data_IF_813816166774
#
_entry.id   IF_813816166774
#
_cell.length_a   1.000
_cell.length_b   1.000
_cell.length_c   1.000
_cell.angle_alpha   90.00
_cell.angle_beta   90.00
_cell.angle_gamma   90.00
#
_symmetry.space_group_name_H-M   'P 1'
#
loop_
_entity.id
_entity.type
_entity.pdbx_description
1 polymer ?
#
# COMPACT_ATOMS: atom_id res chain seq x y z
N UNK A 1 57.57 -59.36 35.88
CA UNK A 1 57.63 -57.85 35.98
C UNK A 1 56.82 -57.58 34.87
N UNK A 2 55.52 -57.09 34.51
CA UNK A 2 54.63 -57.15 34.02
C UNK A 2 54.26 -55.00 33.37
N UNK A 3 54.90 -55.05 32.69
CA UNK A 3 54.75 -53.63 31.74
C UNK A 3 52.91 -53.49 32.02
N UNK A 4 52.58 -52.51 32.55
CA UNK A 4 51.09 -52.16 31.97
C UNK A 4 51.16 -50.99 30.84
N UNK A 5 50.84 -50.68 29.88
CA UNK A 5 50.96 -50.00 28.93
C UNK A 5 49.43 -49.15 28.87
N UNK A 6 50.01 -47.66 29.52
CA UNK A 6 48.77 -46.56 29.68
C UNK A 6 48.83 -45.96 28.10
N UNK A 7 47.60 -46.17 28.02
CA UNK A 7 46.80 -45.64 26.51
C UNK A 7 46.49 -44.16 26.50
N UNK A 8 47.04 -42.98 26.63
CA UNK A 8 46.64 -41.78 26.04
C UNK A 8 45.65 -41.40 25.71
N UNK A 9 44.52 -40.78 25.24
CA UNK A 9 43.40 -40.34 24.65
C UNK A 9 43.42 -39.08 24.43
N UNK A 10 43.79 -38.83 23.46
CA UNK A 10 43.99 -37.30 23.16
C UNK A 10 42.50 -36.76 22.59
N UNK A 11 41.63 -36.20 23.44
CA UNK A 11 40.58 -35.37 23.02
C UNK A 11 40.78 -34.01 22.36
N UNK A 12 40.94 -34.15 20.85
CA UNK A 12 40.28 -33.09 20.19
C UNK A 12 39.36 -32.14 20.21
N UNK A 13 39.35 -31.39 20.83
CA UNK A 13 38.23 -30.45 21.22
C UNK A 13 38.56 -28.83 19.58
N UNK A 14 37.38 -29.69 19.14
CA UNK A 14 37.11 -29.02 17.67
C UNK A 14 36.40 -27.46 18.24
N UNK A 15 36.94 -26.27 17.99
CA UNK A 15 36.42 -25.20 18.53
C UNK A 15 35.02 -24.98 17.48
N UNK A 16 33.62 -25.34 17.74
CA UNK A 16 32.54 -24.29 16.99
C UNK A 16 32.20 -22.85 17.21
N UNK A 17 32.41 -22.81 16.08
CA UNK A 17 32.54 -21.46 16.00
C UNK A 17 30.99 -21.06 15.90
N UNK A 18 30.59 -20.48 16.80
CA UNK A 18 29.04 -20.35 16.47
C UNK A 18 29.63 -18.59 15.62
N UNK A 19 29.23 -18.63 14.47
CA UNK A 19 29.02 -17.51 13.48
C UNK A 19 27.75 -16.78 13.89
N UNK A 20 27.29 -15.69 14.87
CA UNK A 20 26.68 -15.07 15.05
C UNK A 20 25.73 -14.58 13.73
N UNK A 21 24.60 -14.99 13.32
CA UNK A 21 23.87 -14.72 12.65
C UNK A 21 23.78 -13.55 12.99
N UNK A 22 24.20 -12.26 12.35
CA UNK A 22 23.25 -10.66 12.57
C UNK A 22 22.39 -10.98 11.99
N UNK A 23 21.12 -11.07 12.81
CA UNK A 23 19.31 -11.24 12.41
C UNK A 23 19.70 -9.52 12.24
N UNK A 24 19.64 -9.38 10.64
CA UNK A 24 19.41 -7.50 10.39
C UNK A 24 17.84 -7.49 10.79
N UNK A 25 17.65 -6.84 12.16
CA UNK A 25 16.42 -6.05 12.34
C UNK A 25 15.91 -5.79 10.90
N UNK A 26 14.34 -5.83 10.70
CA UNK A 26 13.36 -4.88 9.58
C UNK A 26 13.73 -3.36 10.44
N UNK A 27 14.26 -3.13 9.20
CA UNK A 27 14.29 -1.37 9.55
C UNK A 27 12.91 -0.92 9.12
N UNK A 28 12.15 0.52 9.77
CA UNK A 28 10.66 0.98 9.62
C UNK A 28 9.75 1.10 8.57
N UNK A 29 8.97 0.53 8.53
CA UNK A 29 8.22 0.67 7.39
C UNK A 29 6.89 1.58 7.93
N UNK A 30 7.05 2.74 7.99
CA UNK A 30 5.87 3.83 8.39
C UNK A 30 5.43 4.23 7.70
N UNK A 31 4.80 4.02 6.59
CA UNK A 31 3.41 4.29 6.11
C UNK A 31 3.32 3.77 4.36
N UNK A 32 1.67 4.15 4.16
CA UNK A 32 1.66 4.19 2.50
C UNK A 32 1.98 5.02 2.01
N UNK A 33 3.32 5.53 0.99
CA UNK A 33 4.45 6.16 0.57
C UNK A 33 3.18 7.13 -0.81
N UNK A 34 2.90 6.17 -1.46
CA UNK A 34 2.53 5.85 -2.94
C UNK A 34 1.21 4.20 -3.10
N UNK A 35 0.06 4.87 -3.99
CA UNK A 35 -0.55 4.07 -4.73
C UNK A 35 -0.61 4.53 -6.35
N UNK A 36 -0.37 3.48 -7.19
CA UNK A 36 0.21 3.66 -8.50
C UNK A 36 -0.97 2.79 -9.21
N UNK A 37 -1.43 3.42 -10.08
CA UNK A 37 -2.62 3.07 -10.74
C UNK A 37 -2.07 3.41 -12.58
N UNK A 38 -2.97 2.19 -12.90
CA UNK A 38 -2.92 2.51 -14.60
C UNK A 38 -4.16 3.16 -15.38
N UNK A 39 -3.60 3.76 -16.55
CA UNK A 39 -5.15 4.78 -17.12
C UNK A 39 -4.73 4.72 -18.68
N UNK A 40 -5.84 4.48 -19.14
CA UNK A 40 -6.07 4.27 -20.72
C UNK A 40 -6.29 5.63 -21.46
N UNK A 41 -7.12 6.52 -20.46
CA UNK A 41 -7.20 7.81 -20.51
C UNK A 41 -6.63 8.88 -19.50
N UNK A 42 -5.06 9.09 -20.00
CA UNK A 42 -4.45 10.71 -19.07
C UNK A 42 -4.99 11.30 -18.65
N UNK A 43 -6.26 12.41 -19.73
CA UNK A 43 -6.92 13.34 -19.50
C UNK A 43 -7.83 13.20 -18.59
N UNK A 44 -8.76 12.15 -18.86
CA UNK A 44 -9.40 11.54 -17.75
C UNK A 44 -9.37 11.60 -16.40
N UNK A 45 -8.18 10.86 -16.39
CA UNK A 45 -7.18 10.59 -14.92
C UNK A 45 -6.93 11.91 -14.28
N UNK A 46 -6.69 12.99 -15.40
CA UNK A 46 -6.36 14.21 -14.62
C UNK A 46 -7.63 14.69 -14.54
N UNK A 47 -8.60 15.16 -15.10
CA UNK A 47 -10.08 15.30 -14.47
C UNK A 47 -10.58 15.42 -13.29
N UNK A 48 -9.89 13.51 -13.46
CA UNK A 48 -10.80 13.05 -12.00
C UNK A 48 -9.92 13.08 -10.56
N UNK A 49 -8.78 12.87 -10.88
CA UNK A 49 -7.37 13.01 -9.61
C UNK A 49 -7.08 14.28 -9.18
N UNK A 50 -7.17 15.32 -10.36
CA UNK A 50 -6.91 16.77 -10.34
C UNK A 50 -7.72 17.85 -9.84
N UNK A 51 -9.15 17.51 -10.62
CA UNK A 51 -10.34 18.67 -10.73
C UNK A 51 -11.10 18.08 -9.61
N UNK A 52 -11.62 16.67 -9.68
CA UNK A 52 -12.86 16.00 -9.04
C UNK A 52 -12.38 15.68 -7.36
N UNK A 53 -11.44 15.17 -7.48
CA UNK A 53 -10.66 14.81 -6.03
C UNK A 53 -9.94 16.17 -5.33
N UNK A 54 -9.73 16.75 -6.53
CA UNK A 54 -8.88 18.40 -6.15
C UNK A 54 -7.34 17.86 -5.77
N UNK A 55 -7.04 16.97 -6.09
CA UNK A 55 -5.50 16.86 -5.60
C UNK A 55 -4.45 17.67 -6.75
N UNK A 56 -3.70 18.55 -5.88
CA UNK A 56 -3.04 19.13 -6.85
C UNK A 56 -1.17 18.16 -7.31
N UNK A 57 -1.05 18.39 -8.60
CA UNK A 57 -0.40 17.71 -9.34
C UNK A 57 1.45 17.90 -9.34
N UNK A 58 2.22 16.98 -8.83
CA UNK A 58 3.31 16.86 -8.41
C UNK A 58 4.45 17.88 -9.87
N UNK A 59 4.76 18.68 -9.85
CA UNK A 59 6.11 19.19 -10.64
C UNK A 59 7.02 17.85 -11.23
N UNK A 60 6.34 17.36 -12.86
CA UNK A 60 7.05 16.42 -13.39
C UNK A 60 8.31 16.94 -14.23
N UNK A 61 9.34 16.03 -14.13
CA UNK A 61 10.59 16.63 -14.76
C UNK A 61 10.50 15.87 -16.01
N UNK A 62 9.39 15.15 -17.05
CA UNK A 62 9.70 15.34 -18.14
C UNK A 62 7.57 15.33 -18.43
N UNK A 63 7.56 15.55 -19.82
CA UNK A 63 6.15 15.44 -19.91
C UNK A 63 5.50 13.98 -20.21
N UNK A 64 6.93 12.80 -20.68
CA UNK A 64 6.61 11.32 -20.46
C UNK A 64 6.49 11.18 -19.19
N UNK A 65 6.46 11.29 -17.90
CA UNK A 65 6.60 10.44 -16.81
C UNK A 65 5.15 10.48 -16.95
N UNK A 66 4.88 9.81 -15.57
CA UNK A 66 3.68 9.17 -15.37
C UNK A 66 3.39 10.84 -14.42
N UNK A 67 1.51 11.29 -14.45
CA UNK A 67 1.46 11.87 -13.61
C UNK A 67 1.11 11.88 -11.64
N UNK A 68 1.55 12.31 -11.23
CA UNK A 68 1.35 12.04 -9.60
C UNK A 68 1.06 13.20 -8.71
N UNK A 69 -0.12 13.05 -8.29
CA UNK A 69 -0.99 14.04 -7.20
C UNK A 69 -0.28 13.58 -5.57
N UNK A 70 -0.88 14.75 -5.68
CA UNK A 70 -0.45 14.87 -3.87
C UNK A 70 -1.27 14.79 -3.12
N UNK A 71 -1.61 13.81 -1.91
CA UNK A 71 -2.43 13.30 -1.42
C UNK A 71 -1.86 14.21 0.58
N UNK A 72 -0.97 14.28 0.68
CA UNK A 72 -0.13 14.86 2.04
C UNK A 72 1.44 15.29 1.46
N UNK A 73 1.77 15.64 2.40
CA UNK A 73 3.48 15.71 2.53
C UNK A 73 4.28 14.77 1.73
N UNK A 74 4.11 13.52 2.16
CA UNK A 74 4.36 12.21 2.28
C UNK A 74 3.44 11.23 1.68
N UNK A 75 3.22 11.03 0.84
CA UNK A 75 1.73 10.70 0.34
C UNK A 75 1.37 11.33 -1.02
N UNK A 76 1.46 10.20 -2.33
CA UNK A 76 0.97 10.59 -3.44
C UNK A 76 0.09 9.69 -3.87
N UNK A 77 -0.81 9.65 -5.02
CA UNK A 77 -1.61 8.82 -6.40
C UNK A 77 -0.51 9.32 -7.30
N UNK A 78 0.27 7.92 -7.93
CA UNK A 78 0.76 8.04 -9.52
C UNK A 78 -0.21 7.64 -10.24
N UNK A 79 -0.45 8.12 -11.53
CA UNK A 79 -1.30 7.61 -12.67
C UNK A 79 -0.50 7.54 -13.83
N UNK A 80 0.00 6.37 -14.54
CA UNK A 80 0.69 6.07 -15.31
C UNK A 80 0.02 5.41 -16.45
N UNK A 81 0.28 5.26 -17.98
CA UNK A 81 0.09 4.95 -18.79
C UNK A 81 -0.47 3.84 -18.54
N UNK A 82 -1.70 2.84 -18.86
CA UNK A 82 -1.98 1.49 -18.76
C UNK A 82 -1.25 0.81 -20.28
N UNK A 83 -0.34 -0.33 -19.98
CA UNK A 83 0.28 -1.18 -21.08
C UNK A 83 -1.44 -1.58 -21.34
N UNK A 84 -0.83 -1.73 -22.64
CA UNK A 84 -1.97 -3.04 -24.09
C UNK A 84 -2.35 -4.47 -22.93
N UNK A 85 -3.56 -4.19 -23.04
CA UNK A 85 -3.81 -5.65 -22.99
C UNK A 85 -4.53 -5.63 -21.19
N UNK A 86 -4.00 -4.52 -20.42
CA UNK A 86 -3.95 -4.45 -18.71
C UNK A 86 -5.68 -4.45 -18.89
N UNK A 87 -5.21 -5.65 -17.86
CA UNK A 87 -6.97 -5.92 -16.80
C UNK A 87 -7.12 -5.46 -15.96
N UNK A 88 -5.94 -5.24 -14.75
CA UNK A 88 -5.58 -4.77 -13.35
C UNK A 88 -4.98 -3.52 -13.33
N UNK A 89 -6.04 -2.70 -12.70
CA UNK A 89 -5.39 -1.38 -13.06
C UNK A 89 -4.55 -0.74 -11.38
N UNK A 90 -4.02 -1.35 -10.57
CA UNK A 90 -3.27 -1.21 -9.61
C UNK A 90 -2.60 -1.63 -9.90
N UNK A 91 -0.93 -0.47 -10.64
CA UNK A 91 -0.02 -0.69 -10.78
C UNK A 91 0.98 -0.88 -10.03
N UNK A 92 0.89 -0.57 -8.40
CA UNK A 92 2.13 -1.04 -7.49
C UNK A 92 1.63 -0.09 -5.83
N UNK A 93 1.75 -0.48 -5.10
CA UNK A 93 1.82 0.03 -3.98
C UNK A 93 3.02 0.70 -3.33
N UNK A 94 3.35 1.63 -3.10
CA UNK A 94 4.67 2.01 -2.17
C UNK A 94 4.92 1.88 -0.38
N UNK A 95 5.44 1.52 0.08
CA UNK A 95 6.10 1.88 1.58
C UNK A 95 6.91 2.36 1.60
N UNK A 96 6.60 3.60 2.66
CA UNK A 96 7.79 4.49 3.53
C UNK A 96 9.15 3.85 4.37
N UNK A 97 9.93 3.79 4.04
CA UNK A 97 10.96 3.34 5.05
C UNK A 97 11.78 4.64 5.14
N UNK A 98 12.77 4.50 6.68
CA UNK A 98 13.60 5.40 6.75
C UNK A 98 15.01 5.24 6.03
N UNK A 99 15.25 3.77 6.24
CA UNK A 99 16.40 3.17 5.61
C UNK A 99 16.14 2.42 4.73
N UNK A 100 16.79 2.86 3.27
CA UNK A 100 15.99 1.80 2.27
C UNK A 100 17.20 0.78 2.28
N UNK A 101 18.82 1.07 2.40
CA UNK A 101 19.94 0.14 2.17
C UNK A 101 19.66 -0.73 3.38
N UNK A 102 19.28 -0.80 4.48
CA UNK A 102 19.22 -1.20 5.76
C UNK A 102 18.15 -2.23 5.24
N UNK A 103 17.02 -1.73 4.35
CA UNK A 103 15.67 -2.72 3.87
C UNK A 103 16.11 -3.80 2.86
N UNK A 104 16.92 -3.34 1.81
CA UNK A 104 17.60 -4.34 1.12
C UNK A 104 18.28 -5.08 1.78
N UNK A 105 19.02 -4.96 2.47
CA UNK A 105 19.98 -5.99 3.33
C UNK A 105 19.43 -7.09 4.06
N UNK A 106 17.78 -6.64 4.95
CA UNK A 106 17.18 -7.14 5.80
C UNK A 106 16.15 -8.40 4.36
N UNK A 107 15.53 -7.92 3.94
CA UNK A 107 14.71 -8.74 2.60
C UNK A 107 15.57 -9.18 1.87
N UNK A 108 17.07 -9.12 1.66
CA UNK A 108 17.70 -10.49 1.34
C UNK A 108 18.29 -11.47 2.34
N UNK A 109 18.08 -11.24 3.50
CA UNK A 109 18.44 -12.22 4.31
C UNK A 109 17.16 -13.30 5.04
N UNK A 110 16.30 -12.31 4.58
CA UNK A 110 14.77 -12.98 4.40
C UNK A 110 14.35 -13.88 3.48
N UNK A 111 15.50 -13.82 2.10
CA UNK A 111 15.31 -14.54 0.70
C UNK A 111 14.10 -13.92 0.21
N UNK A 112 13.68 -12.55 0.31
CA UNK A 112 13.19 -11.77 -0.40
C UNK A 112 13.62 -11.56 -1.58
N UNK A 113 13.05 -11.87 -2.58
CA UNK A 113 13.75 -11.38 -4.22
C UNK A 113 13.57 -10.11 -4.53
N UNK A 114 14.85 -9.06 -4.52
CA UNK A 114 14.67 -7.99 -4.97
C UNK A 114 14.71 -7.63 -6.33
N UNK A 115 14.27 -6.58 -7.40
CA UNK A 115 14.02 -6.56 -8.48
C UNK A 115 15.19 -5.63 -8.31
N UNK A 116 16.43 -5.85 -8.97
CA UNK A 116 17.58 -4.70 -9.81
C UNK A 116 18.51 -3.83 -8.48
N UNK A 117 18.80 -2.63 -8.72
CA UNK A 117 19.40 -1.99 -7.29
C UNK A 117 18.79 -0.94 -6.78
N UNK A 118 18.94 -0.84 -6.03
CA UNK A 118 18.40 0.84 -5.42
C UNK A 118 18.38 1.86 -6.57
N UNK A 119 17.31 2.33 -7.24
CA UNK A 119 17.19 3.59 -7.55
C UNK A 119 17.33 5.18 -6.60
N UNK A 120 17.44 5.92 -7.62
CA UNK A 120 17.81 7.33 -6.84
C UNK A 120 16.96 8.15 -7.87
N UNK A 121 15.96 9.08 -7.59
CA UNK A 121 15.20 10.32 -8.91
C UNK A 121 15.87 11.47 -8.28
N UNK A 122 16.08 12.36 -9.59
CA UNK A 122 16.43 13.52 -9.30
C UNK A 122 16.63 14.30 -8.06
N UNK A 123 14.99 14.08 -7.38
CA UNK A 123 14.82 14.76 -5.98
C UNK A 123 15.42 14.40 -5.05
N UNK A 124 15.77 12.95 -4.95
CA UNK A 124 16.66 12.28 -4.06
C UNK A 124 15.76 11.21 -3.51
N UNK A 125 14.58 11.24 -3.95
CA UNK A 125 13.84 10.05 -3.46
C UNK A 125 14.93 8.65 -3.78
N UNK A 126 14.50 7.74 -3.10
CA UNK A 126 15.82 6.42 -3.12
C UNK A 126 14.07 5.47 -3.18
N UNK A 127 14.63 4.49 -4.15
CA UNK A 127 13.47 3.03 -4.29
C UNK A 127 14.13 1.85 -4.88
N UNK A 128 13.59 0.66 -4.04
CA UNK A 128 13.86 -0.68 -4.27
C UNK A 128 12.38 -1.32 -4.53
N UNK A 129 12.31 -2.24 -5.81
CA UNK A 129 11.38 -2.72 -6.06
C UNK A 129 11.49 -4.49 -5.78
N UNK A 130 10.64 -4.92 -4.83
CA UNK A 130 10.10 -6.16 -4.60
C UNK A 130 8.48 -6.79 -5.54
N UNK A 131 8.32 -8.12 -5.46
CA UNK A 131 6.75 -9.09 -4.96
C UNK A 131 6.42 -8.89 -4.26
N UNK A 132 5.33 -9.29 -3.77
CA UNK A 132 4.58 -10.32 -2.63
C UNK A 132 4.56 -11.60 -3.52
N UNK A 133 4.34 -12.61 -2.71
CA UNK A 133 4.25 -14.46 -3.47
C UNK A 133 3.29 -14.31 -4.51
N UNK A 134 2.03 -13.22 -4.51
CA UNK A 134 0.79 -13.72 -5.66
C UNK A 134 1.49 -12.47 -6.86
N UNK A 135 3.01 -11.96 -6.82
CA UNK A 135 3.33 -11.12 -7.92
C UNK A 135 2.66 -9.66 -7.76
N UNK A 136 2.06 -9.09 -7.22
CA UNK A 136 1.66 -7.95 -7.05
C UNK A 136 3.04 -6.83 -6.82
N UNK A 137 2.99 -6.02 -7.27
CA UNK A 137 4.41 -5.32 -7.27
C UNK A 137 4.26 -4.14 -6.31
N UNK A 138 5.60 -3.54 -5.22
CA UNK A 138 5.46 -3.35 -4.21
C UNK A 138 7.09 -2.39 -4.36
N UNK A 139 6.64 -1.19 -3.56
CA UNK A 139 8.20 -0.35 -3.25
C UNK A 139 8.64 -0.16 -2.23
N UNK A 140 10.12 -0.58 -1.92
CA UNK A 140 10.40 0.63 -0.66
C UNK A 140 10.83 1.81 -1.10
N UNK A 141 10.17 2.64 -0.44
CA UNK A 141 10.54 4.31 -0.59
C UNK A 141 11.05 4.95 0.75
N UNK A 142 12.18 5.55 0.33
CA UNK A 142 13.03 6.58 1.23
C UNK A 142 13.38 7.97 0.64
N UNK A 143 12.12 8.59 1.34
CA UNK A 143 11.97 10.20 1.14
C UNK A 143 13.21 10.84 0.34
N UNK A 144 13.46 12.23 -0.10
CA UNK A 144 14.79 13.45 0.45
C UNK A 144 14.59 13.21 1.49
N UNK A 145 16.01 13.95 2.03
CA UNK A 145 16.54 14.58 3.43
C UNK A 145 15.36 14.96 3.84
N UNK A 146 14.87 16.07 3.10
CA UNK A 146 13.88 16.73 3.76
C UNK A 146 12.83 16.35 4.28
N UNK A 147 12.41 14.96 3.74
CA UNK A 147 10.90 14.26 4.33
C UNK A 147 9.99 14.38 3.96
N UNK A 148 10.05 14.63 2.58
CA UNK A 148 8.60 15.53 1.34
C UNK A 148 8.73 15.38 0.17
N UNK A 149 7.62 15.25 -0.39
CA UNK A 149 7.38 14.97 -1.39
C UNK A 149 7.98 16.88 -2.49
N UNK A 150 8.54 16.68 -3.53
CA UNK A 150 8.47 18.10 -4.19
C UNK A 150 7.29 18.63 -4.58
N UNK A 151 7.82 20.14 -4.69
CA UNK A 151 6.62 20.81 -4.83
C UNK A 151 5.42 21.03 -5.68
N UNK A 152 4.68 21.21 -5.16
CA UNK A 152 3.48 21.23 -6.43
C UNK A 152 3.25 22.12 -7.70
N UNK A 153 3.05 21.43 -8.77
CA UNK A 153 2.92 22.48 -10.07
C UNK A 153 2.04 24.05 -9.60
N UNK A 154 2.91 24.58 -10.36
CA UNK A 154 2.82 26.36 -9.85
C UNK A 154 1.18 26.69 -11.00
N UNK A 155 0.85 25.80 -11.92
CA UNK A 155 -0.13 25.87 -12.48
C UNK A 155 -1.52 25.37 -11.98
N UNK A 156 -0.80 23.88 -11.16
CA UNK A 156 -1.91 23.08 -10.26
C UNK A 156 -2.87 23.66 -9.16
N UNK A 157 -1.85 24.61 -8.46
CA UNK A 157 -2.17 25.56 -7.24
C UNK A 157 -3.14 26.54 -7.73
N UNK A 158 -3.46 27.41 -9.20
CA UNK A 158 -3.79 28.92 -8.80
C UNK A 158 -5.56 29.11 -9.33
N UNK A 159 -6.03 27.70 -9.29
CA UNK A 159 -7.74 27.21 -9.11
C UNK A 159 -7.68 25.80 -9.31
N UNK A 160 -6.52 25.45 -8.22
CA UNK A 160 -7.27 23.68 -7.88
C UNK A 160 -8.41 24.07 -6.70
N UNK A 161 -9.62 22.85 -6.71
CA UNK A 161 -10.08 22.62 -5.78
C UNK A 161 -10.19 22.63 -4.70
N UNK A 162 -9.97 22.48 -3.37
CA UNK A 162 -9.75 21.97 -2.29
C UNK A 162 -9.62 20.68 -2.38
N UNK A 163 -8.40 19.92 -1.74
CA UNK A 163 -8.66 18.26 -1.90
C UNK A 163 -9.49 17.71 -0.82
N UNK A 164 -9.96 16.65 -1.37
CA UNK A 164 -11.28 15.78 -0.82
C UNK A 164 -10.43 15.19 0.39
N UNK A 165 -9.27 14.91 0.35
CA UNK A 165 -8.62 14.10 1.77
C UNK A 165 -7.40 14.75 1.47
N UNK A 166 -6.54 14.39 2.96
CA UNK A 166 -5.22 14.73 3.00
C UNK A 166 -4.50 13.45 3.69
N UNK A 167 -5.29 12.00 3.00
CA UNK A 167 -4.18 11.43 3.84
C UNK A 167 -4.49 9.65 2.95
N UNK A 168 -3.75 8.97 2.26
CA UNK A 168 -4.28 7.18 1.74
C UNK A 168 -4.48 6.68 3.22
N UNK A 169 -5.48 6.16 3.11
CA UNK A 169 -5.93 5.33 4.60
C UNK A 169 -5.32 3.83 4.21
N UNK A 170 -5.73 3.00 3.35
CA UNK A 170 -5.29 2.03 3.03
C UNK A 170 -5.00 1.95 1.27
N UNK A 171 -4.99 0.46 0.86
CA UNK A 171 -4.53 0.15 -0.43
C UNK A 171 -5.09 -1.04 -0.53
N UNK A 172 -6.04 -1.78 -1.09
CA UNK A 172 -6.74 -3.48 -0.81
C UNK A 172 -6.34 -3.66 -2.50
N UNK A 173 -6.28 -4.98 -2.37
CA UNK A 173 -5.23 -5.99 -3.39
C UNK A 173 -6.05 -7.08 -3.19
N UNK A 174 -6.43 -7.77 -4.34
CA UNK A 174 -6.57 -9.32 -4.13
C UNK A 174 -5.70 -10.07 -3.66
N UNK A 175 -6.24 -11.04 -2.66
CA UNK A 175 -5.43 -12.43 -2.54
C UNK A 175 -6.29 -13.57 -2.67
N UNK A 176 -6.04 -14.35 -2.86
CA UNK A 176 -5.93 -15.94 -2.99
C UNK A 176 -5.53 -16.72 -2.45
N UNK A 177 -3.98 -16.27 -1.63
CA UNK A 177 -3.67 -17.57 -0.94
C UNK A 177 -2.95 -17.15 0.37
N UNK A 178 -4.17 -16.62 1.27
CA UNK A 178 -3.73 -15.49 2.67
C UNK A 178 -2.98 -16.29 3.59
N UNK A 179 -2.46 -17.51 3.10
CA UNK A 179 -1.53 -17.88 4.22
C UNK A 179 0.18 -17.96 4.04
N UNK A 180 0.37 -17.35 2.46
CA UNK A 180 1.74 -17.28 1.65
C UNK A 180 1.67 -15.68 1.74
N UNK A 181 0.52 -14.64 1.98
CA UNK A 181 0.61 -13.27 2.07
C UNK A 181 0.43 -13.29 4.01
N UNK A 182 0.35 -13.14 3.97
CA UNK A 182 0.59 -13.59 5.88
C UNK A 182 1.83 -13.97 6.04
N UNK A 183 2.10 -14.70 5.32
CA UNK A 183 3.59 -14.92 6.06
C UNK A 183 5.13 -13.82 5.28
N UNK A 184 4.65 -13.52 3.88
CA UNK A 184 5.21 -11.98 3.34
C UNK A 184 4.73 -10.82 4.51
N UNK A 185 4.13 -10.56 4.96
CA UNK A 185 3.26 -9.31 5.47
C UNK A 185 3.65 -9.45 6.74
N UNK A 186 3.12 -10.70 7.59
CA UNK A 186 3.38 -10.53 8.78
C UNK A 186 4.34 -11.12 9.39
N UNK A 187 4.93 -12.14 8.85
CA UNK A 187 5.92 -12.35 9.75
C UNK A 187 7.04 -11.92 9.12
N UNK A 188 7.47 -11.77 7.58
CA UNK A 188 8.79 -11.13 7.12
C UNK A 188 8.77 -9.20 7.21
N UNK A 189 7.53 -8.86 6.60
CA UNK A 189 7.78 -7.57 7.04
C UNK A 189 6.64 -6.64 8.12
N UNK A 190 6.30 -7.80 9.12
CA UNK A 190 5.89 -7.49 10.55
C UNK A 190 4.50 -6.68 10.73
N UNK A 191 3.67 -7.11 9.48
CA UNK A 191 2.24 -5.92 9.26
C UNK A 191 1.07 -6.75 10.19
N UNK A 192 0.66 -6.28 10.74
CA UNK A 192 0.04 -6.77 11.89
C UNK A 192 -1.95 -6.43 11.76
N UNK A 193 -2.79 -7.48 11.82
CA UNK A 193 -3.63 -7.70 11.40
C UNK A 193 -4.60 -6.98 12.62
N UNK A 194 -5.44 -6.05 12.33
CA UNK A 194 -6.38 -4.68 12.77
C UNK A 194 -7.45 -5.33 12.57
N UNK A 195 -8.59 -5.81 11.82
CA UNK A 195 -9.53 -6.22 11.77
C UNK A 195 -9.63 -7.22 10.67
N UNK A 196 -11.04 -8.32 10.52
CA UNK A 196 -11.07 -9.10 9.39
C UNK A 196 -12.82 -9.04 9.50
N UNK A 197 -13.42 -9.61 8.21
CA UNK A 197 -14.75 -9.56 8.15
C UNK A 197 -14.84 -10.28 6.63
N UNK A 198 -16.30 -10.65 6.87
CA UNK A 198 -16.80 -10.99 5.29
C UNK A 198 -18.68 -11.52 5.52
N UNK A 199 -18.91 -11.79 4.62
CA UNK A 199 -20.72 -11.78 4.71
C UNK A 199 -20.80 -13.32 5.22
N UNK A 200 -21.76 -13.30 5.88
CA UNK A 200 -22.40 -14.91 6.19
C UNK A 200 -21.37 -15.87 7.35
N UNK A 201 -20.72 -16.63 6.68
CA UNK A 201 -19.61 -17.62 7.01
C UNK A 201 -18.36 -17.61 6.65
N UNK A 202 -18.04 -16.36 5.50
CA UNK A 202 -17.48 -16.27 4.21
C UNK A 202 -16.24 -14.86 5.30
N UNK A 203 -14.92 -14.96 5.18
CA UNK A 203 -13.91 -13.72 5.28
C UNK A 203 -13.85 -13.78 4.20
N UNK A 204 -13.93 -12.11 3.55
CA UNK A 204 -14.18 -11.59 2.55
C UNK A 204 -13.15 -10.37 3.01
N UNK A 205 -12.78 -9.99 3.78
CA UNK A 205 -11.57 -8.99 4.06
C UNK A 205 -11.08 -8.64 5.45
N UNK A 206 -9.42 -8.42 5.19
CA UNK A 206 -8.57 -8.46 6.19
C UNK A 206 -7.63 -7.11 5.89
N UNK A 207 -7.64 -6.30 7.42
CA UNK A 207 -6.71 -5.36 7.61
C UNK A 207 -5.54 -5.34 7.96
N UNK A 208 -4.40 -5.12 7.39
CA UNK A 208 -3.36 -5.78 7.77
C UNK A 208 -2.18 -4.38 8.18
N UNK A 209 -2.38 -3.72 8.88
CA UNK A 209 -1.55 -2.33 9.22
C UNK A 209 -0.31 -2.30 9.23
N UNK A 210 0.13 -1.48 8.49
CA UNK A 210 1.83 -1.15 8.47
C UNK A 210 2.24 -1.32 9.97
N UNK A 211 3.27 -2.27 10.26
CA UNK A 211 3.93 -2.23 11.57
C UNK A 211 4.28 -0.78 12.46
N UNK A 212 4.72 0.31 11.82
CA UNK A 212 5.02 1.67 12.11
C UNK A 212 4.13 3.09 11.84
N UNK A 213 3.17 2.58 11.70
CA UNK A 213 2.37 3.78 10.70
C UNK A 213 0.96 3.06 11.42
N UNK A 214 -0.02 4.19 10.78
CA UNK A 214 -1.11 4.07 11.00
C UNK A 214 -2.11 3.71 9.53
N UNK A 215 -1.67 3.70 8.64
CA UNK A 215 -2.49 3.04 7.51
C UNK A 215 -2.25 1.62 7.58
N UNK A 216 -2.96 0.72 6.31
CA UNK A 216 -3.36 -0.85 6.63
C UNK A 216 -3.26 -1.24 4.98
N UNK A 217 -2.95 -2.09 4.61
CA UNK A 217 -3.43 -3.06 3.16
C UNK A 217 -4.99 -4.11 3.50
N UNK A 218 -5.78 -3.74 2.78
CA UNK A 218 -6.82 -4.27 2.91
C UNK A 218 -6.72 -5.93 1.81
N UNK A 219 -6.77 -6.84 2.46
CA UNK A 219 -6.66 -8.28 1.54
C UNK A 219 -7.90 -8.40 1.41
N UNK A 220 -8.40 -8.30 0.09
CA UNK A 220 -9.98 -8.81 -0.62
C UNK A 220 -9.67 -10.43 -0.87
N UNK A 221 -10.16 -10.96 0.24
CA UNK A 221 -9.98 -12.33 -0.07
C UNK A 221 -10.97 -13.10 -1.16
N UNK A 222 -10.16 -13.98 -2.61
CA UNK A 222 -10.94 -14.44 -3.39
C UNK A 222 -10.61 -16.08 -3.06
N UNK A 223 -11.47 -16.45 -4.29
CA UNK A 223 -11.10 -17.79 -3.96
C UNK A 223 -10.27 -18.06 -5.19
N UNK A 224 -9.31 -18.95 -4.72
CA UNK A 224 -8.33 -19.34 -5.87
C UNK A 224 -8.35 -19.95 -6.65
N UNK A 225 -9.71 -20.22 -7.06
CA UNK A 225 -9.85 -20.98 -8.79
C UNK A 225 -10.88 -19.83 -9.26
N UNK A 226 -11.07 -18.59 -8.80
CA UNK A 226 -11.95 -17.43 -9.04
C UNK A 226 -10.81 -16.67 -10.27
N UNK A 227 -10.90 -16.77 -11.43
CA UNK A 227 -10.60 -15.52 -12.09
C UNK A 227 -11.44 -14.42 -12.51
N UNK A 228 -11.50 -13.53 -11.86
CA UNK A 228 -12.43 -12.25 -11.80
C UNK A 228 -11.75 -11.12 -12.16
N UNK A 229 -11.43 -11.19 -13.36
CA UNK A 229 -10.61 -10.44 -14.24
C UNK A 229 -11.37 -8.80 -14.40
N UNK A 230 -12.77 -9.24 -13.96
CA UNK A 230 -14.25 -8.46 -14.25
C UNK A 230 -13.84 -7.32 -13.04
N UNK A 231 -13.85 -7.88 -12.16
CA UNK A 231 -13.97 -7.23 -11.07
C UNK A 231 -12.75 -6.52 -10.09
N UNK A 232 -11.39 -6.86 -10.38
CA UNK A 232 -10.40 -6.42 -10.49
C UNK A 232 -10.41 -4.62 -9.78
N UNK A 233 -10.67 -3.97 -10.70
CA UNK A 233 -10.83 -2.58 -10.59
C UNK A 233 -11.43 -1.79 -9.06
N UNK A 234 -12.80 -2.98 -8.67
CA UNK A 234 -13.44 -2.30 -7.65
C UNK A 234 -12.17 -3.25 -6.20
N UNK A 235 -11.75 -4.47 -6.44
CA UNK A 235 -11.12 -5.40 -5.51
C UNK A 235 -9.79 -4.83 -5.33
N UNK A 236 -9.14 -4.32 -6.39
CA UNK A 236 -7.48 -3.41 -6.26
C UNK A 236 -7.47 -1.68 -5.61
N UNK A 237 -7.71 -1.48 -5.02
CA UNK A 237 -8.68 -0.05 -4.97
C UNK A 237 -7.58 0.72 -4.06
N UNK A 238 -7.71 1.72 -3.18
CA UNK A 238 -7.61 2.53 -2.73
C UNK A 238 -8.39 3.50 -1.67
N UNK A 239 -7.91 3.65 -0.61
CA UNK A 239 -9.44 4.77 0.49
C UNK A 239 -8.37 5.93 0.84
N UNK A 240 -8.82 6.77 1.17
CA UNK A 240 -8.98 8.34 1.43
C UNK A 240 -9.81 8.63 2.49
N UNK A 241 -8.95 9.18 3.66
CA UNK A 241 -9.65 9.13 5.16
C UNK A 241 -10.07 11.15 4.57
N UNK A 242 -11.12 10.92 4.90
CA UNK A 242 -11.85 11.92 5.16
C UNK A 242 -12.87 12.57 7.18
N UNK A 243 -12.77 13.66 7.49
CA UNK A 243 -13.16 13.36 9.13
C UNK A 243 -15.05 13.28 8.43
N UNK A 244 -15.41 13.95 7.59
CA UNK A 244 -17.20 13.43 7.58
C UNK A 244 -17.17 13.27 6.06
N UNK A 245 -18.04 11.91 5.98
CA UNK A 245 -18.40 12.08 4.96
C UNK A 245 -19.44 11.84 3.91
N UNK A 246 -20.47 12.80 4.70
CA UNK A 246 -21.60 13.39 4.17
C UNK A 246 -20.90 15.36 3.61
N UNK A 247 -20.17 15.58 4.51
CA UNK A 247 -19.32 16.65 4.00
C UNK A 247 -18.65 16.53 2.52
N UNK A 248 -17.98 15.60 2.50
CA UNK A 248 -17.01 15.46 1.25
C UNK A 248 -17.63 14.48 0.08
N UNK A 249 -19.41 14.11 0.63
CA UNK A 249 -19.97 13.67 -0.53
C UNK A 249 -20.76 14.67 -0.81
N UNK A 250 -21.14 16.11 -0.36
CA UNK A 250 -21.69 17.33 -0.75
C UNK A 250 -20.60 17.88 -1.55
N UNK A 251 -19.08 18.33 -1.45
CA UNK A 251 -18.36 18.63 -1.71
C UNK A 251 -18.25 18.28 -3.50
N UNK A 252 -18.46 16.73 -3.38
CA UNK A 252 -18.18 15.77 -4.88
C UNK A 252 -19.27 16.29 -5.44
N UNK A 253 -20.54 16.58 -5.10
CA UNK A 253 -21.44 16.51 -5.89
C UNK A 253 -21.43 18.14 -6.16
N UNK A 254 -20.81 18.72 -6.23
CA UNK A 254 -21.37 20.31 -6.54
C UNK A 254 -19.57 20.14 -7.77
N UNK A 255 -19.09 19.42 -7.86
CA UNK A 255 -17.53 18.98 -8.71
C UNK A 255 -18.21 18.09 -10.00
N UNK A 256 -19.22 17.60 -10.13
CA UNK A 256 -19.39 17.04 -11.53
C UNK A 256 -18.60 16.40 -12.04
N UNK A 257 -18.74 14.89 -11.88
CA UNK A 257 -17.73 14.06 -12.63
C UNK A 257 -19.08 12.89 -13.50
N UNK A 258 -18.11 13.13 -14.88
CA UNK A 258 -18.84 12.36 -16.17
C UNK A 258 -18.51 11.07 -15.68
N UNK A 259 -19.11 10.23 -15.31
CA UNK A 259 -18.48 8.51 -14.17
C UNK A 259 -19.61 7.80 -15.43
N UNK A 260 -19.24 6.44 -15.87
CA UNK A 260 -20.16 5.90 -16.67
C UNK A 260 -20.62 5.32 -15.35
N UNK A 261 -19.77 5.28 -14.24
CA UNK A 261 -20.47 4.38 -12.53
C UNK A 261 -21.44 5.01 -11.81
N UNK A 262 -22.64 4.92 -11.32
CA UNK A 262 -23.08 5.33 -10.51
C UNK A 262 -22.88 6.32 -9.02
N UNK A 263 -22.74 7.55 -8.90
CA UNK A 263 -22.17 8.17 -7.84
C UNK A 263 -23.09 7.18 -6.36
N UNK A 264 -22.39 6.51 -5.73
CA UNK A 264 -22.80 5.53 -4.47
C UNK A 264 -23.48 6.73 -3.32
N UNK A 265 -24.37 6.43 -2.82
CA UNK A 265 -24.50 7.26 -1.79
C UNK A 265 -23.58 6.78 -0.51
N UNK A 266 -23.24 7.62 0.71
CA UNK A 266 -22.79 7.01 1.82
C UNK A 266 -22.98 6.33 2.79
N UNK A 267 -22.39 4.90 2.67
CA UNK A 267 -23.19 3.88 3.87
C UNK A 267 -22.07 3.61 4.64
N UNK A 268 -22.75 2.55 5.21
CA UNK A 268 -21.78 2.13 6.88
C UNK A 268 -21.32 1.08 6.33
N UNK A 269 -19.83 0.39 6.36
CA UNK A 269 -18.81 -0.93 6.03
C UNK A 269 -19.44 -1.58 7.07
N UNK A 270 -18.97 -2.63 6.52
CA UNK A 270 -19.37 -4.07 7.44
C UNK A 270 -18.10 -3.99 8.78
N UNK A 271 -16.86 -3.11 8.52
CA UNK A 271 -15.88 -2.31 9.31
C UNK A 271 -16.43 -1.90 10.30
N UNK A 272 -17.93 -1.00 10.40
CA UNK A 272 -18.41 -0.21 10.95
C UNK A 272 -17.82 1.27 10.81
N UNK A 273 -17.27 1.45 9.66
CA UNK A 273 -17.04 3.20 9.19
C UNK A 273 -18.05 3.79 8.31
N UNK A 274 -17.98 5.30 8.12
CA UNK A 274 -18.71 5.65 6.94
C UNK A 274 -17.62 5.19 6.01
N UNK A 275 -18.24 5.62 4.65
CA UNK A 275 -17.96 4.55 3.65
C UNK A 275 -18.30 5.29 2.23
N UNK A 276 -17.88 5.62 1.17
CA UNK A 276 -18.39 6.23 -0.44
C UNK A 276 -17.58 5.66 -1.05
N UNK A 277 -17.99 5.06 -2.08
CA UNK A 277 -16.76 4.71 -3.10
C UNK A 277 -17.13 5.36 -4.75
N UNK A 278 -16.32 5.68 -4.97
CA UNK A 278 -15.76 6.23 -6.30
C UNK A 278 -15.37 5.58 -7.47
N UNK A 279 -15.35 5.65 -8.39
CA UNK A 279 -14.71 5.01 -9.56
C UNK A 279 -14.01 6.17 -10.63
N UNK A 280 -12.55 5.94 -10.66
CA UNK A 280 -11.86 6.55 -11.60
C UNK A 280 -12.10 6.22 -12.76
N UNK A 281 -11.89 7.08 -14.23
CA UNK A 281 -12.23 6.81 -15.68
C UNK A 281 -12.05 5.07 -16.14
N UNK A 282 -10.97 4.53 -15.14
CA UNK A 282 -11.19 3.07 -15.80
C UNK A 282 -11.70 1.90 -14.82
N UNK A 283 -12.38 2.39 -13.70
CA UNK A 283 -13.00 1.90 -13.02
C UNK A 283 -12.46 1.26 -11.82
N UNK A 284 -10.74 1.93 -11.38
CA UNK A 284 -10.74 1.57 -10.14
C UNK A 284 -11.44 2.41 -9.36
N UNK A 285 -11.49 1.94 -8.43
CA UNK A 285 -12.28 1.88 -7.01
C UNK A 285 -11.56 2.69 -6.06
N UNK A 286 -11.66 4.20 -5.63
CA UNK A 286 -11.23 5.40 -5.19
C UNK A 286 -12.36 5.78 -3.69
N UNK A 287 -11.95 5.03 -2.89
CA UNK A 287 -12.84 4.48 -1.61
C UNK A 287 -12.89 6.39 -0.72
N UNK A 288 -13.73 6.55 -0.05
CA UNK A 288 -13.33 7.77 0.77
C UNK A 288 -14.10 6.91 1.86
N UNK A 289 -13.16 7.18 3.38
CA UNK A 289 -13.79 6.45 4.76
C UNK A 289 -13.59 7.27 5.62
N UNK A 290 -14.38 7.46 6.85
CA UNK A 290 -13.91 8.03 7.84
C UNK A 290 -13.00 7.28 8.84
N UNK A 291 -12.18 7.96 9.72
CA UNK A 291 -11.21 7.31 10.44
C UNK A 291 -11.56 6.13 11.68
N UNK A 292 -12.79 6.18 12.26
CA UNK A 292 -13.13 5.37 13.36
C UNK A 292 -14.89 5.08 12.55
N UNK A 293 -14.96 3.78 13.50
CA UNK A 293 -16.60 3.04 13.76
C UNK A 293 -17.28 4.15 14.17
N UNK A 294 -17.95 4.18 13.87
CA UNK A 294 -19.63 4.96 14.23
C UNK A 294 -20.89 3.95 14.49
N UNK A 295 -20.47 2.64 14.57
CA UNK A 295 -20.87 0.99 15.13
C UNK A 295 -20.30 0.37 15.22
N UNK A 296 -20.30 -0.90 16.18
CA UNK A 296 -20.06 -1.83 16.20
C UNK A 296 -19.73 -2.48 14.76
N UNK A 297 -18.61 -2.86 14.46
CA UNK A 297 -17.89 -3.50 13.07
C UNK A 297 -18.72 -5.09 13.37
N UNK A 298 -19.37 -5.59 12.20
CA UNK A 298 -19.84 -6.75 11.99
C UNK A 298 -18.41 -7.83 12.12
N UNK A 299 -18.91 -9.39 12.76
CA UNK A 299 -17.77 -10.33 12.88
C UNK A 299 -16.85 -10.70 13.58
N UNK A 300 -16.15 -9.86 13.68
CA UNK A 300 -14.74 -9.43 14.36
C UNK A 300 -14.91 -7.88 15.25
N UNK A 301 -14.17 -7.78 16.27
CA UNK A 301 -13.93 -6.28 17.05
C UNK A 301 -12.40 -6.16 15.62
N UNK A 302 -12.18 -4.70 16.55
CA UNK A 302 -10.70 -4.02 16.11
C UNK A 302 -9.76 -5.13 16.99
N UNK A 303 -8.49 -5.14 16.49
CA UNK A 303 -7.41 -6.24 17.13
C UNK A 303 -6.61 -4.62 17.82
N UNK A 304 -6.37 -3.63 17.11
CA UNK A 304 -5.84 -2.47 17.27
C UNK A 304 -6.85 -1.19 17.56
N UNK A 305 -5.97 -0.48 17.79
CA UNK A 305 -6.59 1.05 18.19
C UNK A 305 -6.99 1.55 16.44
N UNK A 306 -8.08 2.35 16.39
CA UNK A 306 -8.02 2.54 15.03
C UNK A 306 -7.80 3.82 14.78
N UNK A 307 -7.52 4.71 13.72
CA UNK A 307 -6.71 5.47 12.76
C UNK A 307 -7.38 6.93 13.84
N UNK A 308 -6.98 7.91 13.96
CA UNK A 308 -7.74 9.07 14.42
C UNK A 308 -7.21 10.32 13.77
#
# INVERSE_FOLDING_TARGET
>A
MRIRSVLIAAITVIPFSLAAQNISMRPPITGIAKVSVYATDMNKSKQFYGTFLGFPQIASASASAPMEYRVSSKQSIEVQPAPNGTTDYLAYIAFATTDLDSMQRYLTSQKVPVEGDIQTQPDGTRFLWVKDPEGHRLQFVQLPPHGHLLPVSSSSVKNAPQPISQIILHAGFIVHNRAEEDRFFHDILGFVEGWQGGRGHKLEWVDMRVPDGTNWLEYMLQDPKAKNEGDSGELNHFALGVPDIHQAAQMLQHRHWDSSQPYEDPEIGLDGKWQLNLYDPNGTRAELMEFGPVRKPCCYPYTLPVPK
#
